data_IF_980585179466
#
_entry.id   IF_980585179466
#
_cell.length_a   1.000
_cell.length_b   1.000
_cell.length_c   1.000
_cell.angle_alpha   90.00
_cell.angle_beta   90.00
_cell.angle_gamma   90.00
#
_symmetry.space_group_name_H-M   'P 1'
#
loop_
_entity.id
_entity.type
_entity.pdbx_description
1 polymer ?
#
# COMPACT_ATOMS: atom_id res chain seq x y z
N UNK A 1 -29.89 23.33 30.56
CA UNK A 1 -29.07 22.96 29.64
C UNK A 1 -27.93 22.58 30.48
N UNK A 2 -27.82 21.65 30.61
CA UNK A 2 -26.74 21.31 30.74
C UNK A 2 -25.04 21.02 29.60
N UNK A 3 -24.06 21.84 30.33
CA UNK A 3 -22.90 21.85 29.03
C UNK A 3 -22.46 20.22 29.32
N UNK A 4 -22.60 19.15 28.76
CA UNK A 4 -22.27 18.09 28.13
C UNK A 4 -20.58 18.17 28.09
N UNK A 5 -19.87 18.39 29.16
CA UNK A 5 -18.27 18.28 29.25
C UNK A 5 -17.90 17.90 27.08
N UNK A 6 -17.32 18.88 26.60
CA UNK A 6 -16.84 18.75 25.09
C UNK A 6 -15.40 17.98 25.26
N UNK A 7 -16.02 16.29 25.76
CA UNK A 7 -15.01 15.67 25.33
C UNK A 7 -13.44 15.82 24.69
N UNK A 8 -12.75 16.00 24.68
CA UNK A 8 -11.52 16.38 23.64
C UNK A 8 -11.19 14.98 22.62
N UNK A 9 -12.58 14.61 22.55
CA UNK A 9 -12.23 13.36 21.14
C UNK A 9 -11.95 13.80 19.84
N UNK A 10 -11.85 15.29 19.44
CA UNK A 10 -11.15 15.51 17.93
C UNK A 10 -9.59 15.30 17.94
N UNK A 11 -8.97 16.15 19.63
CA UNK A 11 -7.46 15.58 19.57
C UNK A 11 -7.11 13.98 19.85
N UNK A 12 -7.96 13.47 20.94
CA UNK A 12 -6.90 12.02 20.84
C UNK A 12 -7.44 11.59 19.45
N UNK A 13 -8.76 11.62 18.20
CA UNK A 13 -8.89 10.79 17.18
C UNK A 13 -7.60 11.48 15.94
N UNK A 14 -7.09 12.66 16.34
CA UNK A 14 -5.80 13.01 15.66
C UNK A 14 -4.77 12.37 15.75
N UNK A 15 -4.10 12.40 17.55
CA UNK A 15 -3.35 11.18 17.82
C UNK A 15 -3.17 10.08 17.52
N UNK A 16 -4.62 9.30 17.40
CA UNK A 16 -4.56 7.98 17.29
C UNK A 16 -4.25 7.81 15.46
N UNK A 17 -4.93 8.66 14.90
CA UNK A 17 -4.88 8.52 13.16
C UNK A 17 -3.21 8.98 13.00
N UNK A 18 -2.39 9.62 13.14
CA UNK A 18 -1.12 10.16 13.58
C UNK A 18 -0.22 9.09 13.81
N UNK A 19 -1.12 8.57 14.60
CA UNK A 19 0.56 6.97 15.51
C UNK A 19 -0.13 5.88 14.77
N UNK A 20 -0.63 5.16 13.77
CA UNK A 20 -1.39 4.53 13.28
C UNK A 20 -0.03 3.50 12.18
N UNK A 21 0.35 4.88 11.19
CA UNK A 21 1.34 4.28 10.26
C UNK A 21 2.48 4.19 11.23
N UNK A 22 3.47 4.83 12.24
CA UNK A 22 4.74 4.35 12.39
C UNK A 22 4.29 3.11 13.62
N UNK A 23 3.07 2.71 14.29
CA UNK A 23 2.74 1.45 14.67
C UNK A 23 2.46 0.23 13.67
N UNK A 24 2.13 0.39 12.35
CA UNK A 24 2.36 -0.38 11.37
C UNK A 24 3.17 -1.09 10.94
N UNK A 25 4.44 0.06 10.73
CA UNK A 25 5.89 -0.22 9.89
C UNK A 25 6.48 -1.17 11.17
N UNK A 26 6.31 -0.61 12.52
CA UNK A 26 6.76 -1.33 14.14
C UNK A 26 6.92 -2.61 13.89
N UNK A 27 5.20 -3.09 13.84
CA UNK A 27 4.89 -4.46 13.98
C UNK A 27 5.02 -5.09 14.86
N UNK A 28 5.37 -6.70 15.05
CA UNK A 28 5.66 -6.80 16.13
C UNK A 28 7.00 -6.36 16.91
N UNK A 29 7.82 -5.56 16.65
CA UNK A 29 8.69 -5.28 17.45
C UNK A 29 8.28 -4.04 18.24
N UNK A 30 6.93 -3.65 18.40
CA UNK A 30 6.57 -2.63 19.32
C UNK A 30 5.23 -3.53 20.49
N UNK A 31 5.56 -4.80 20.66
CA UNK A 31 4.39 -5.67 21.28
C UNK A 31 5.20 -7.00 22.04
N UNK A 32 4.24 -7.61 22.28
CA UNK A 32 4.86 -9.39 22.83
C UNK A 32 3.67 -10.20 21.44
N UNK A 33 4.28 -11.25 21.20
CA UNK A 33 3.39 -12.41 19.73
C UNK A 33 2.23 -11.35 19.41
N UNK A 34 1.15 -11.86 19.77
CA UNK A 34 0.33 -11.10 18.85
C UNK A 34 -0.59 -9.96 19.39
N UNK A 35 0.28 -9.67 20.08
CA UNK A 35 -0.67 -8.44 20.65
C UNK A 35 0.89 -6.64 20.84
N UNK A 36 0.55 -5.86 19.50
CA UNK A 36 1.17 -5.18 19.64
C UNK A 36 0.91 -3.73 19.42
N UNK A 37 1.50 -2.61 19.02
CA UNK A 37 0.83 -1.16 19.16
C UNK A 37 -0.19 -0.67 18.39
N UNK A 38 0.56 -1.39 17.00
CA UNK A 38 -0.76 -1.10 15.97
C UNK A 38 -2.24 -1.68 16.35
N UNK A 39 -2.41 -3.36 16.63
CA UNK A 39 -3.70 -3.76 17.25
C UNK A 39 -4.31 -3.23 17.95
N UNK A 40 -3.45 -2.55 19.02
CA UNK A 40 -3.91 -1.62 19.93
C UNK A 40 -4.43 -0.67 19.81
N UNK A 41 -3.75 -0.19 18.66
CA UNK A 41 -4.56 1.52 18.46
C UNK A 41 -5.69 1.05 17.29
N UNK A 42 -5.49 -0.27 16.35
CA UNK A 42 -6.86 -0.63 15.48
C UNK A 42 -7.64 -0.99 16.76
N UNK A 43 -7.90 -1.45 17.07
CA UNK A 43 -9.00 -1.91 18.39
C UNK A 43 -9.76 -0.64 18.96
N UNK A 44 -8.65 0.38 19.47
CA UNK A 44 -9.29 1.38 19.83
C UNK A 44 -9.93 2.81 19.16
N UNK A 45 -9.32 2.22 17.92
CA UNK A 45 -10.03 3.55 16.89
C UNK A 45 -11.48 2.48 16.57
N UNK A 46 -11.78 1.62 16.44
CA UNK A 46 -12.81 0.83 16.15
C UNK A 46 -13.87 1.40 17.39
N UNK A 47 -14.12 0.45 18.47
CA UNK A 47 -14.77 1.23 19.42
C UNK A 47 -14.83 2.67 19.48
N UNK A 48 -14.11 3.63 19.57
CA UNK A 48 -14.62 4.98 19.02
C UNK A 48 -15.18 5.11 18.06
N UNK A 49 -15.17 4.92 16.65
CA UNK A 49 -16.11 4.54 15.81
C UNK A 49 -17.67 4.20 15.87
N UNK A 50 -17.52 2.79 16.52
CA UNK A 50 -18.76 2.36 17.04
C UNK A 50 -19.56 3.48 17.89
N UNK A 51 -18.43 4.03 19.14
CA UNK A 51 -19.30 4.84 19.97
C UNK A 51 -20.05 6.11 19.63
N UNK A 52 -19.17 6.77 18.06
CA UNK A 52 -19.30 8.10 17.62
C UNK A 52 -21.05 7.67 16.79
N UNK A 53 -20.59 6.80 16.06
CA UNK A 53 -22.07 6.32 15.09
C UNK A 53 -23.47 5.64 15.90
N UNK A 54 -23.21 5.11 17.05
CA UNK A 54 -24.29 5.23 18.35
C UNK A 54 -25.27 6.55 18.19
N UNK A 55 -24.15 7.31 18.79
CA UNK A 55 -24.15 8.69 19.11
C UNK A 55 -24.73 9.85 17.75
N UNK A 56 -24.12 9.64 16.65
CA UNK A 56 -24.90 10.59 15.34
C UNK A 56 -24.99 9.61 14.33
N UNK A 57 -26.12 9.99 13.75
CA UNK A 57 -26.77 9.91 12.47
C UNK A 57 -25.70 10.32 11.56
N UNK A 58 -24.65 10.69 11.41
CA UNK A 58 -24.01 11.40 10.27
C UNK A 58 -23.37 10.16 9.71
N UNK A 59 -23.61 9.97 8.32
CA UNK A 59 -23.45 8.90 7.02
C UNK A 59 -22.02 9.38 6.22
N UNK A 60 -20.86 9.45 6.20
CA UNK A 60 -19.54 9.35 5.35
C UNK A 60 -20.30 8.55 4.12
N UNK A 61 -20.14 9.06 2.88
CA UNK A 61 -19.90 7.69 1.96
C UNK A 61 -18.57 6.89 1.56
N UNK A 62 -17.78 7.38 1.84
CA UNK A 62 -16.67 6.33 2.09
C UNK A 62 -16.86 5.80 3.84
N UNK A 63 -17.29 6.50 4.27
CA UNK A 63 -17.09 4.95 5.41
C UNK A 63 -18.41 4.10 5.10
N UNK A 64 -19.50 4.35 4.49
CA UNK A 64 -20.57 3.45 4.13
C UNK A 64 -19.46 2.60 2.78
N UNK A 65 -18.85 3.23 1.79
CA UNK A 65 -18.38 2.29 1.02
C UNK A 65 -17.74 0.77 1.85
N UNK A 66 -16.75 1.41 2.58
CA UNK A 66 -15.68 0.67 3.66
C UNK A 66 -16.75 -0.50 4.41
N UNK A 67 -18.14 -0.01 5.00
CA UNK A 67 -18.70 -1.03 5.92
C UNK A 67 -19.09 -1.89 4.64
N UNK A 68 -19.75 -1.48 3.87
CA UNK A 68 -20.55 -2.15 2.83
C UNK A 68 -18.95 -3.16 2.23
N UNK A 69 -17.97 -3.11 1.95
CA UNK A 69 -17.15 -3.63 1.69
C UNK A 69 -16.96 -4.88 2.46
N UNK A 70 -16.65 -4.49 4.05
CA UNK A 70 -16.46 -4.77 5.05
C UNK A 70 -17.34 -6.33 5.03
N UNK A 71 -19.08 -5.76 5.11
CA UNK A 71 -19.77 -6.51 5.09
C UNK A 71 -20.04 -7.62 3.95
N UNK A 72 -19.55 -6.96 3.03
CA UNK A 72 -19.60 -8.35 1.34
C UNK A 72 -18.28 -9.12 1.91
N UNK A 73 -16.91 -8.83 2.21
CA UNK A 73 -16.40 -9.34 2.36
C UNK A 73 -16.34 -10.82 3.33
N UNK A 74 -17.43 -10.40 4.74
CA UNK A 74 -17.57 -11.18 5.92
C UNK A 74 -18.93 -12.20 5.20
N UNK A 75 -19.68 -11.83 4.22
CA UNK A 75 -20.56 -12.62 3.89
C UNK A 75 -19.97 -13.80 2.74
N UNK A 76 -19.24 -12.97 1.75
CA UNK A 76 -18.32 -13.97 0.72
C UNK A 76 -17.12 -15.34 1.89
N UNK A 77 -17.01 -14.84 3.02
CA UNK A 77 -15.86 -15.49 3.92
C UNK A 77 -16.88 -16.57 4.65
N UNK A 78 -17.91 -16.23 4.90
CA UNK A 78 -19.19 -17.12 5.82
C UNK A 78 -19.38 -17.98 5.10
N UNK A 79 -19.62 -17.98 3.45
CA UNK A 79 -20.14 -18.68 2.67
C UNK A 79 -18.89 -20.19 2.31
N UNK A 80 -17.36 -19.38 2.19
CA UNK A 80 -16.40 -19.88 2.08
C UNK A 80 -15.64 -20.57 3.32
N UNK A 81 -16.60 -20.27 4.12
CA UNK A 81 -16.15 -21.23 5.46
C UNK A 81 -16.48 -22.43 5.69
N UNK A 82 -17.81 -22.86 5.00
CA UNK A 82 -18.20 -24.11 4.39
C UNK A 82 -17.13 -25.22 3.43
N UNK A 83 -16.14 -24.62 2.80
CA UNK A 83 -15.36 -25.20 1.89
C UNK A 83 -14.59 -26.78 3.22
N UNK A 84 -14.10 -27.22 2.34
CA UNK A 84 -13.32 -28.49 3.58
C UNK A 84 -11.94 -28.00 3.84
N UNK A 85 -11.37 -28.48 5.06
CA UNK A 85 -10.06 -27.39 5.24
C UNK A 85 -9.90 -26.00 4.99
N UNK A 86 -10.61 -25.26 5.82
CA UNK A 86 -10.38 -24.29 5.98
C UNK A 86 -9.15 -23.59 6.78
N UNK A 87 -7.87 -22.91 6.46
CA UNK A 87 -7.30 -22.68 7.43
C UNK A 87 -7.30 -22.35 8.74
N UNK A 88 -6.82 -22.37 9.86
CA UNK A 88 -6.93 -22.00 11.11
C UNK A 88 -6.72 -20.22 10.98
N UNK A 89 -5.43 -20.07 10.09
CA UNK A 89 -5.16 -18.38 10.07
C UNK A 89 -5.82 -17.58 9.07
N UNK A 90 -6.86 -18.57 8.89
CA UNK A 90 -7.64 -17.82 7.83
C UNK A 90 -8.14 -17.04 8.30
N UNK A 91 -8.77 -16.66 9.80
CA UNK A 91 -9.71 -15.67 10.53
C UNK A 91 -8.43 -14.45 10.70
N UNK A 92 -7.36 -15.16 10.93
CA UNK A 92 -6.31 -13.21 11.19
C UNK A 92 -6.61 -12.67 10.35
N UNK A 93 -6.63 -13.68 8.78
CA UNK A 93 -6.54 -12.71 7.40
C UNK A 93 -8.25 -11.99 7.03
N UNK A 94 -9.15 -12.64 7.40
CA UNK A 94 -10.29 -12.31 7.13
C UNK A 94 -10.37 -10.77 8.10
N UNK A 95 -9.82 -10.49 9.19
CA UNK A 95 -10.16 -10.10 10.24
C UNK A 95 -9.41 -9.07 10.02
N UNK A 96 -7.97 -9.37 9.71
CA UNK A 96 -7.22 -8.24 9.17
C UNK A 96 -7.98 -7.15 8.29
N UNK A 97 -8.45 -7.95 7.01
CA UNK A 97 -8.85 -7.17 6.04
C UNK A 97 -9.95 -5.91 6.70
N UNK A 98 -11.49 -6.51 7.38
CA UNK A 98 -12.12 -6.48 7.82
C UNK A 98 -12.01 -5.02 8.89
N UNK A 99 -10.91 -5.35 9.59
CA UNK A 99 -10.64 -4.39 10.97
C UNK A 99 -9.78 -3.03 9.95
N UNK A 100 -9.08 -3.48 8.71
CA UNK A 100 -8.57 -2.09 7.77
C UNK A 100 -9.62 -1.71 7.50
N UNK A 101 -10.47 -2.29 6.77
CA UNK A 101 -11.77 -1.39 6.55
C UNK A 101 -12.46 -0.80 7.00
N UNK A 102 -12.38 -1.58 8.45
CA UNK A 102 -13.37 -0.35 9.62
C UNK A 102 -12.57 1.02 10.33
N UNK A 103 -11.33 0.67 10.39
CA UNK A 103 -10.09 1.66 10.82
C UNK A 103 -10.05 2.36 9.74
N UNK A 104 -10.45 2.30 8.20
CA UNK A 104 -11.08 2.95 7.15
C UNK A 104 -12.03 3.99 7.63
N UNK A 105 -12.83 3.48 7.97
CA UNK A 105 -14.30 4.16 8.36
C UNK A 105 -13.87 5.01 9.68
N UNK A 106 -13.31 4.76 10.52
CA UNK A 106 -13.16 4.99 12.09
C UNK A 106 -12.23 6.39 11.41
N UNK A 107 -11.06 6.39 10.67
CA UNK A 107 -9.99 7.69 10.40
C UNK A 107 -11.03 9.18 9.17
N UNK A 108 -12.15 8.84 8.92
CA UNK A 108 -13.27 9.21 7.97
C UNK A 108 -14.40 9.70 9.01
N UNK A 109 -14.89 9.23 9.86
CA UNK A 109 -15.69 9.62 11.00
C UNK A 109 -15.25 10.47 12.31
N UNK A 110 -13.96 10.02 12.82
CA UNK A 110 -13.66 10.64 14.26
C UNK A 110 -12.78 11.72 13.65
N UNK A 111 -12.38 11.82 12.54
CA UNK A 111 -11.06 12.97 12.43
C UNK A 111 -11.72 14.08 11.42
N UNK A 112 -11.68 15.15 11.77
CA UNK A 112 -12.32 16.32 11.10
C UNK A 112 -11.42 16.47 9.67
N UNK A 113 -12.12 16.51 8.34
CA UNK A 113 -12.06 16.84 6.90
C UNK A 113 -10.47 17.35 6.81
N UNK A 114 -10.88 18.55 7.35
CA UNK A 114 -9.72 19.97 6.96
C UNK A 114 -8.26 19.42 7.90
N UNK A 115 -8.68 18.75 8.74
CA UNK A 115 -6.84 17.94 9.23
C UNK A 115 -6.78 16.61 8.92
N UNK A 116 -7.51 15.64 8.58
CA UNK A 116 -7.30 13.98 8.25
C UNK A 116 -6.40 13.91 7.85
N UNK A 117 -5.82 14.47 6.00
CA UNK A 117 -4.74 13.81 5.69
C UNK A 117 -3.51 14.19 6.17
N UNK A 118 -3.32 16.19 6.12
CA UNK A 118 -2.34 16.09 6.96
C UNK A 118 -1.63 15.74 8.33
N UNK A 119 -2.70 15.17 8.90
CA UNK A 119 -2.30 14.22 10.17
C UNK A 119 -1.96 12.74 9.85
N UNK A 120 -2.64 12.09 8.90
CA UNK A 120 -2.36 10.72 8.19
C UNK A 120 -0.59 10.55 8.19
N UNK A 121 -0.13 12.21 7.06
CA UNK A 121 0.41 12.09 6.10
C UNK A 121 1.79 12.44 7.02
N UNK A 122 1.46 13.15 8.52
CA UNK A 122 2.61 12.99 9.72
C UNK A 122 3.12 12.17 9.81
N UNK A 123 2.14 10.95 10.72
CA UNK A 123 2.34 9.99 10.65
C UNK A 123 3.08 8.80 9.79
N UNK A 124 3.25 9.16 8.46
CA UNK A 124 3.61 8.57 7.21
C UNK A 124 5.33 9.57 7.53
N UNK A 125 5.19 10.34 7.46
CA UNK A 125 6.76 11.01 7.79
C UNK A 125 7.37 10.48 9.14
N UNK A 126 6.77 10.69 9.88
CA UNK A 126 7.26 10.14 10.97
C UNK A 126 8.47 8.57 10.50
N UNK A 127 6.99 7.86 10.10
CA UNK A 127 7.64 5.90 9.44
C UNK A 127 8.77 6.05 8.85
N UNK A 128 8.82 7.11 8.06
CA UNK A 128 9.70 7.03 6.99
C UNK A 128 11.10 7.42 7.54
N UNK A 129 10.80 8.24 8.40
CA UNK A 129 12.15 8.92 9.21
C UNK A 129 12.49 7.97 9.93
N UNK A 130 11.32 6.99 10.31
CA UNK A 130 12.00 6.05 11.30
C UNK A 130 12.67 5.01 10.84
N UNK A 131 12.41 4.22 9.73
CA UNK A 131 13.52 3.21 8.51
C UNK A 131 13.87 3.93 8.33
N UNK A 132 14.24 4.93 7.83
CA UNK A 132 15.52 5.58 7.29
C UNK A 132 16.91 5.43 8.15
N UNK A 133 16.40 5.61 9.67
CA UNK A 133 17.42 5.47 10.59
C UNK A 133 17.68 4.23 11.14
N UNK A 134 16.79 3.53 10.94
CA UNK A 134 16.85 1.47 11.17
C UNK A 134 17.83 1.55 9.62
N UNK A 135 17.65 1.38 8.22
CA UNK A 135 17.77 1.17 7.10
C UNK A 135 19.67 1.65 7.31
N UNK A 136 19.71 2.99 7.89
CA UNK A 136 20.82 3.40 7.99
C UNK A 136 21.76 2.36 9.30
N UNK A 137 21.14 2.08 10.07
CA UNK A 137 21.73 1.56 11.30
C UNK A 137 22.35 0.30 10.40
N UNK A 138 21.02 -0.57 9.56
CA UNK A 138 21.60 -2.16 9.16
C UNK A 138 22.50 -1.80 8.29
N UNK A 139 22.52 -0.69 7.28
CA UNK A 139 24.18 -0.48 6.21
C UNK A 139 24.80 -0.37 7.05
N UNK A 140 24.99 0.70 8.02
CA UNK A 140 26.87 0.80 8.57
C UNK A 140 26.74 -0.36 9.70
N UNK A 141 26.04 -1.14 10.36
CA UNK A 141 26.56 -2.30 11.02
C UNK A 141 26.04 -3.51 10.42
N UNK A 142 25.48 -3.81 9.47
CA UNK A 142 25.93 -4.87 8.79
C UNK A 142 24.98 -6.00 9.19
N UNK A 143 24.01 -5.36 9.98
CA UNK A 143 22.91 -6.34 11.46
C UNK A 143 21.77 -5.80 11.06
N UNK A 144 20.90 -6.60 11.48
CA UNK A 144 19.51 -6.95 10.89
C UNK A 144 18.69 -7.00 12.29
N UNK A 145 17.38 -5.97 12.42
CA UNK A 145 16.43 -6.46 13.34
C UNK A 145 15.73 -7.90 13.81
N UNK A 146 15.27 -8.10 14.20
CA UNK A 146 14.87 -9.39 15.01
C UNK A 146 13.89 -10.11 14.34
N UNK A 147 13.15 -8.94 13.57
CA UNK A 147 12.10 -9.17 12.44
C UNK A 147 12.54 -9.97 11.09
N UNK A 148 14.22 -9.63 10.63
CA UNK A 148 14.32 -10.62 9.08
C UNK A 148 14.11 -11.19 8.88
N UNK A 149 13.44 -12.18 8.20
CA UNK A 149 13.12 -13.60 8.26
C UNK A 149 14.23 -14.55 7.26
N UNK A 150 14.94 -13.56 6.12
CA UNK A 150 15.37 -14.12 5.13
C UNK A 150 16.95 -14.33 6.36
N UNK A 151 16.82 -15.78 7.04
CA UNK A 151 18.37 -16.03 7.70
C UNK A 151 19.51 -16.75 6.53
N UNK A 152 20.59 -16.38 7.30
CA UNK A 152 21.78 -16.71 6.89
C UNK A 152 21.83 -18.17 6.61
N UNK A 153 21.24 -19.44 7.31
CA UNK A 153 21.11 -20.38 6.95
C UNK A 153 20.33 -21.22 6.00
N UNK A 154 19.92 -20.54 4.80
CA UNK A 154 19.58 -20.97 3.85
C UNK A 154 20.68 -20.64 2.20
N UNK A 155 20.99 -21.43 2.04
CA UNK A 155 21.84 -21.19 0.96
C UNK A 155 21.56 -20.72 -0.39
N UNK A 156 19.96 -20.99 -0.75
CA UNK A 156 19.31 -19.59 -1.62
C UNK A 156 19.54 -18.88 -1.81
N UNK A 157 20.02 -18.07 -0.40
CA UNK A 157 19.78 -16.64 0.07
C UNK A 157 21.50 -16.18 0.09
N UNK A 158 22.64 -17.01 -0.47
CA UNK A 158 23.29 -16.60 0.07
C UNK A 158 23.66 -15.33 -1.06
N UNK A 159 23.68 -14.12 -0.49
CA UNK A 159 24.06 -13.15 -1.55
C UNK A 159 23.41 -11.65 -1.02
N UNK A 160 22.16 -12.18 -0.45
CA UNK A 160 21.20 -11.47 0.00
C UNK A 160 21.31 -10.42 1.30
N UNK A 161 22.62 -10.63 2.16
CA UNK A 161 23.13 -9.90 3.39
C UNK A 161 23.36 -8.34 3.04
N UNK A 162 22.85 -7.62 2.15
CA UNK A 162 23.37 -6.49 1.55
C UNK A 162 21.98 -5.82 1.53
N UNK A 163 21.02 -6.58 1.38
CA UNK A 163 20.01 -5.93 1.41
C UNK A 163 19.54 -5.26 3.02
N UNK A 164 18.68 -4.06 2.86
CA UNK A 164 18.25 -3.83 4.23
C UNK A 164 16.52 -3.79 4.04
N UNK A 165 15.85 -4.27 4.96
CA UNK A 165 14.69 -4.37 5.10
C UNK A 165 13.73 -3.58 6.69
N UNK A 166 14.68 -2.35 7.47
CA UNK A 166 14.18 -1.54 8.16
C UNK A 166 13.88 -2.53 9.37
N UNK A 167 12.48 -2.23 9.63
CA UNK A 167 11.48 -3.03 10.39
C UNK A 167 10.89 -3.92 10.13
N UNK A 168 10.92 -4.30 8.67
CA UNK A 168 10.33 -5.82 8.08
C UNK A 168 11.02 -6.81 8.09
N UNK A 169 10.40 -7.69 7.91
CA UNK A 169 10.57 -9.25 7.46
C UNK A 169 11.52 -9.33 6.11
N UNK A 170 11.14 -8.49 5.42
CA UNK A 170 11.58 -8.57 3.59
C UNK A 170 12.12 -7.43 3.09
N UNK A 171 13.07 -6.85 2.60
CA UNK A 171 13.43 -5.77 2.15
C UNK A 171 12.61 -5.15 0.66
N UNK A 172 11.41 -6.35 0.08
CA UNK A 172 9.99 -5.92 -0.29
C UNK A 172 9.22 -5.57 -0.19
N UNK A 173 9.31 -5.21 1.32
CA UNK A 173 8.13 -4.66 1.90
C UNK A 173 8.53 -3.64 2.84
N UNK A 174 10.02 -3.44 3.02
CA UNK A 174 10.83 -1.93 3.05
C UNK A 174 9.97 -1.19 1.85
N UNK A 175 10.54 -1.59 0.29
CA UNK A 175 10.61 -1.06 -0.69
C UNK A 175 8.52 -0.95 -0.74
N UNK A 176 8.01 -1.28 -0.95
CA UNK A 176 6.64 -1.28 -0.63
C UNK A 176 6.22 -0.59 -0.04
N UNK A 177 6.34 -0.25 1.54
CA UNK A 177 6.10 0.77 2.45
C UNK A 177 6.75 2.21 1.63
N UNK A 178 8.33 2.34 1.24
CA UNK A 178 8.71 3.54 0.59
C UNK A 178 7.47 4.07 -0.62
N UNK A 179 7.62 3.30 -1.55
CA UNK A 179 6.84 3.91 -2.51
C UNK A 179 5.25 4.08 -2.62
N UNK A 180 4.32 3.77 -1.48
CA UNK A 180 3.04 3.78 -1.27
C UNK A 180 3.03 5.04 -0.51
N UNK A 181 3.90 5.68 0.51
CA UNK A 181 4.09 6.47 1.80
C UNK A 181 4.63 7.66 0.99
N UNK A 182 5.64 7.43 -0.21
CA UNK A 182 6.49 8.78 -0.65
C UNK A 182 5.64 9.78 -1.83
N UNK A 183 5.01 9.63 -2.26
CA UNK A 183 3.90 10.47 -2.96
C UNK A 183 3.13 11.35 -1.59
N UNK A 184 2.79 10.76 -0.37
CA UNK A 184 2.02 11.04 0.52
C UNK A 184 3.12 12.10 1.18
N UNK A 185 4.40 11.59 1.76
CA UNK A 185 5.36 12.75 2.59
C UNK A 185 5.95 13.70 1.34
N UNK A 186 5.92 13.26 0.29
CA UNK A 186 6.44 14.77 -1.27
C UNK A 186 5.22 15.76 -0.70
N UNK A 187 3.85 15.28 -0.87
CA UNK A 187 2.82 16.04 -0.55
C UNK A 187 2.53 16.57 0.57
N UNK A 188 3.16 16.16 1.78
CA UNK A 188 3.14 16.76 2.99
C UNK A 188 4.22 17.90 3.38
N UNK A 189 5.36 17.44 2.61
CA UNK A 189 6.42 18.53 2.04
C UNK A 189 5.50 20.03 1.41
N UNK A 190 4.73 20.09 0.65
CA UNK A 190 3.77 20.90 -0.49
C UNK A 190 3.50 21.43 0.59
N UNK A 191 2.36 20.94 1.31
CA UNK A 191 1.21 21.09 1.98
C UNK A 191 1.30 21.31 3.21
N UNK A 192 2.15 21.32 4.40
CA UNK A 192 2.58 21.59 5.71
C UNK A 192 2.84 22.81 5.56
N UNK A 193 2.52 24.10 6.75
CA UNK A 193 2.68 25.16 7.29
C UNK A 193 3.43 25.35 8.03
N UNK A 194 3.73 23.85 8.98
CA UNK A 194 4.53 23.94 9.94
C UNK A 194 6.23 23.98 9.69
N UNK A 195 6.95 24.88 9.79
CA UNK A 195 8.67 24.74 9.51
C UNK A 195 8.82 23.73 9.40
N UNK A 196 8.90 23.24 10.86
CA UNK A 196 9.78 21.55 11.28
C UNK A 196 9.10 20.29 10.70
N UNK A 197 7.61 20.62 10.58
CA UNK A 197 7.13 19.52 9.64
C UNK A 197 6.94 19.00 8.37
N UNK A 198 7.40 20.23 7.62
CA UNK A 198 7.40 20.52 6.40
C UNK A 198 9.39 20.11 5.64
N UNK A 199 10.14 20.55 7.11
CA UNK A 199 11.77 19.94 6.72
C UNK A 199 11.48 18.49 6.96
N UNK A 200 10.96 17.82 8.20
CA UNK A 200 10.82 16.48 8.41
C UNK A 200 10.01 15.71 7.19
N UNK A 201 9.07 16.44 6.14
CA UNK A 201 8.51 15.89 4.85
C UNK A 201 9.41 15.79 4.08
N UNK A 202 10.50 16.81 3.56
CA UNK A 202 11.56 16.96 3.06
C UNK A 202 12.60 15.84 2.79
N UNK A 203 12.71 15.62 4.27
CA UNK A 203 13.96 15.04 5.08
C UNK A 203 13.12 13.27 4.30
N UNK A 204 12.10 13.09 4.92
CA UNK A 204 11.32 12.11 4.43
C UNK A 204 11.46 11.02 2.77
N UNK A 205 10.90 12.12 1.93
CA UNK A 205 10.82 11.95 0.82
C UNK A 205 12.59 11.83 -0.03
N UNK A 206 13.25 13.23 0.74
CA UNK A 206 14.68 12.74 0.04
C UNK A 206 15.28 11.10 0.59
N UNK A 207 14.62 10.45 2.10
CA UNK A 207 14.99 9.72 2.29
C UNK A 207 14.76 8.01 1.91
N UNK A 208 13.18 8.03 0.64
CA UNK A 208 12.80 7.29 -0.34
C UNK A 208 13.56 6.33 -1.08
N UNK A 209 14.55 7.21 -2.34
CA UNK A 209 15.12 6.90 -3.20
C UNK A 209 16.50 6.07 -3.02
N UNK A 210 17.59 6.38 -1.76
CA UNK A 210 18.17 5.43 -1.25
C UNK A 210 17.85 4.43 -0.52
N UNK A 211 16.44 4.19 0.44
CA UNK A 211 15.99 3.17 1.26
C UNK A 211 15.59 1.99 0.05
N UNK A 212 15.06 2.31 -1.03
CA UNK A 212 14.38 1.57 -2.28
C UNK A 212 15.20 1.08 -2.56
N UNK A 213 16.61 1.71 -2.96
CA UNK A 213 18.13 1.46 -3.76
C UNK A 213 18.68 0.02 -2.87
N UNK A 214 18.54 0.71 -1.81
CA UNK A 214 19.32 -0.30 -0.75
C UNK A 214 18.58 -1.48 -0.39
N UNK A 215 17.11 -1.63 -0.60
CA UNK A 215 16.51 -2.96 -0.57
C UNK A 215 16.36 -3.89 -1.78
N UNK A 216 17.30 -3.25 -2.51
CA UNK A 216 17.22 -3.96 -4.15
C UNK A 216 15.41 -4.46 -4.42
N UNK A 217 14.51 -3.86 -4.10
CA UNK A 217 13.55 -4.29 -4.67
C UNK A 217 13.16 -4.34 -6.52
N UNK A 218 13.16 -5.24 -7.35
CA UNK A 218 13.33 -4.28 -8.44
C UNK A 218 11.84 -4.03 -9.07
N UNK A 219 10.98 -4.45 -7.97
CA UNK A 219 9.27 -3.80 -8.18
C UNK A 219 9.14 -2.69 -7.45
N UNK A 220 10.32 -1.90 -6.34
CA UNK A 220 9.86 -0.99 -5.50
C UNK A 220 10.73 -0.24 -6.36
N UNK A 221 12.06 -0.33 -7.54
CA UNK A 221 12.79 0.48 -7.96
C UNK A 221 12.27 0.68 -9.25
N UNK A 222 11.60 -0.33 -10.01
CA UNK A 222 10.78 0.42 -11.10
C UNK A 222 9.38 1.13 -10.64
N UNK A 223 8.32 0.86 -9.45
CA UNK A 223 7.81 1.78 -9.49
C UNK A 223 8.34 3.62 -8.86
N UNK A 224 9.35 3.04 -8.19
CA UNK A 224 9.95 4.82 -7.92
C UNK A 224 10.41 5.39 -8.99
N UNK A 225 10.96 4.38 -10.07
CA UNK A 225 11.31 5.25 -11.16
C UNK A 225 9.87 5.70 -12.46
N UNK A 226 9.12 5.28 -12.30
CA UNK A 226 8.00 5.72 -12.60
C UNK A 226 6.97 6.77 -11.52
N UNK A 227 7.23 7.19 -10.01
CA UNK A 227 7.04 7.76 -9.74
C UNK A 227 7.67 9.37 -10.03
N UNK A 228 8.99 8.98 -10.23
CA UNK A 228 10.01 9.93 -10.27
C UNK A 228 9.84 10.49 -11.81
N UNK A 229 9.94 9.62 -12.80
CA UNK A 229 8.65 10.47 -13.92
C UNK A 229 7.45 11.15 -13.97
N UNK A 230 6.70 10.76 -13.15
CA UNK A 230 5.50 11.23 -12.87
C UNK A 230 6.31 13.14 -12.28
N UNK A 231 6.63 12.98 -11.41
CA UNK A 231 7.03 13.73 -10.58
C UNK A 231 7.83 14.97 -11.44
N UNK A 232 8.66 14.97 -12.14
CA UNK A 232 9.52 15.80 -13.41
C UNK A 232 8.64 16.00 -14.51
N UNK A 233 7.32 15.08 -14.83
CA UNK A 233 6.91 15.73 -15.84
C UNK A 233 5.64 16.95 -15.30
N UNK A 234 5.68 16.95 -13.49
CA UNK A 234 4.79 18.22 -13.24
C UNK A 234 5.63 18.91 -12.75
N UNK A 235 6.21 18.88 -13.25
CA UNK A 235 7.84 19.79 -12.72
C UNK A 235 8.16 20.67 -13.94
N UNK A 236 8.05 22.42 -13.55
CA UNK A 236 8.14 22.88 -15.49
C UNK A 236 8.61 22.74 -16.14
N UNK A 237 10.60 22.48 -15.61
CA UNK A 237 11.45 21.95 -16.28
C UNK A 237 11.54 20.95 -16.38
N UNK A 238 10.81 19.88 -15.72
CA UNK A 238 11.32 18.23 -15.44
C UNK A 238 10.84 17.55 -17.03
N UNK A 239 9.91 17.89 -17.56
CA UNK A 239 9.69 17.37 -18.96
C UNK A 239 10.66 18.23 -20.14
N UNK A 240 11.67 18.98 -20.25
CA UNK A 240 12.80 18.94 -20.76
C UNK A 240 14.13 18.06 -20.82
N UNK A 241 14.23 17.79 -19.13
CA UNK A 241 15.10 16.80 -18.27
C UNK A 241 14.50 15.07 -18.83
N UNK A 242 13.59 15.13 -19.01
CA UNK A 242 12.90 13.65 -19.17
C UNK A 242 13.60 13.30 -21.13
N UNK A 243 12.90 15.04 -21.89
CA UNK A 243 13.02 15.09 -23.27
C UNK A 243 14.48 14.54 -23.55
N UNK A 244 15.22 15.02 -22.33
CA UNK A 244 16.96 15.33 -22.59
C UNK A 244 17.36 14.22 -22.20
N UNK A 245 16.87 13.27 -21.04
CA UNK A 245 17.22 11.82 -20.92
C UNK A 245 16.55 10.43 -21.73
N UNK A 246 15.81 10.94 -22.36
CA UNK A 246 15.48 10.22 -23.59
C UNK A 246 15.80 10.21 -24.81
N UNK A 247 16.33 11.52 -25.07
CA UNK A 247 17.08 11.74 -25.95
C UNK A 247 18.50 10.88 -26.39
N UNK A 248 19.14 11.17 -24.75
CA UNK A 248 20.41 10.60 -24.74
C UNK A 248 20.09 9.13 -24.72
N UNK A 249 19.27 8.67 -24.12
CA UNK A 249 19.56 7.48 -24.11
C UNK A 249 18.91 6.37 -25.55
N UNK A 250 18.45 6.94 -26.39
CA UNK A 250 18.08 6.59 -27.88
C UNK A 250 19.43 6.54 -28.55
N UNK A 251 20.07 7.64 -28.54
CA UNK A 251 21.49 8.10 -28.72
C UNK A 251 22.86 6.98 -28.47
N UNK A 252 22.75 6.94 -27.29
CA UNK A 252 23.37 5.60 -26.54
C UNK A 252 22.78 4.27 -27.17
N UNK A 253 21.48 4.30 -27.39
CA UNK A 253 21.34 2.80 -27.86
C UNK A 253 21.78 2.97 -29.35
N UNK A 254 21.70 3.77 -30.10
CA UNK A 254 22.00 3.93 -31.54
C UNK A 254 23.51 4.10 -31.78
N UNK A 255 24.27 4.63 -30.90
CA UNK A 255 25.84 4.56 -30.97
C UNK A 255 26.60 3.39 -30.17
N UNK A 256 25.94 2.59 -29.61
CA UNK A 256 26.51 1.73 -28.88
C UNK A 256 25.53 0.75 -28.30
N UNK A 257 24.72 -0.21 -29.28
CA UNK A 257 24.17 -1.29 -29.13
C UNK A 257 24.83 -2.22 -28.29
N UNK A 258 25.87 -2.19 -27.80
CA UNK A 258 26.70 -3.75 -27.10
C UNK A 258 26.78 -3.01 -25.72
N UNK A 259 26.23 -1.76 -25.43
CA UNK A 259 26.25 -1.50 -24.21
C UNK A 259 24.51 -2.17 -23.40
N UNK A 260 23.60 -1.59 -24.58
CA UNK A 260 22.31 -1.81 -24.25
C UNK A 260 22.37 -3.45 -23.88
N UNK A 261 23.04 -4.12 -25.14
CA UNK A 261 22.42 -5.53 -24.91
C UNK A 261 22.74 -5.87 -23.41
N UNK A 262 24.18 -5.70 -23.29
CA UNK A 262 24.90 -5.87 -22.20
C UNK A 262 24.58 -5.38 -20.77
N UNK A 263 23.16 -4.37 -20.49
CA UNK A 263 22.66 -4.28 -19.55
C UNK A 263 21.53 -5.26 -19.33
N UNK A 264 21.16 -6.48 -20.08
CA UNK A 264 20.10 -7.38 -20.42
C UNK A 264 19.14 -7.29 -20.37
N UNK A 265 18.47 -5.72 -20.83
CA UNK A 265 17.27 -5.39 -20.72
C UNK A 265 16.86 -5.74 -21.66
N UNK A 266 17.35 -6.53 -23.19
CA UNK A 266 16.74 -7.39 -23.89
C UNK A 266 17.26 -8.47 -24.34
N UNK A 267 17.97 -9.72 -23.22
CA UNK A 267 18.34 -10.82 -23.15
C UNK A 267 17.27 -11.61 -23.41
N UNK A 268 17.10 -12.33 -24.41
CA UNK A 268 15.92 -13.36 -24.16
C UNK A 268 15.68 -14.37 -23.33
N UNK A 269 14.33 -13.76 -22.27
CA UNK A 269 13.82 -14.17 -21.22
C UNK A 269 12.46 -14.27 -21.85
N UNK A 270 12.09 -15.62 -22.21
CA UNK A 270 11.50 -17.00 -22.40
C UNK A 270 9.94 -15.72 -22.17
N UNK A 271 9.24 -15.06 -23.34
CA UNK A 271 7.97 -14.32 -22.49
C UNK A 271 6.88 -15.00 -22.02
N UNK A 272 7.38 -14.79 -21.15
CA UNK A 272 5.76 -16.11 -20.02
C UNK A 272 5.88 -17.04 -21.00
N UNK A 273 7.13 -17.63 -20.82
CA UNK A 273 7.42 -19.19 -20.42
C UNK A 273 7.06 -19.95 -19.39
N UNK A 274 6.41 -20.91 -19.20
CA UNK A 274 5.99 -22.11 -18.17
C UNK A 274 7.38 -21.73 -16.86
N UNK A 275 8.71 -21.14 -17.14
CA UNK A 275 9.42 -20.94 -15.92
C UNK A 275 8.93 -19.38 -15.20
N UNK A 276 8.03 -18.99 -15.66
CA UNK A 276 7.95 -18.00 -14.73
C UNK A 276 6.60 -18.05 -13.27
N UNK A 277 7.31 -18.44 -11.93
CA UNK A 277 5.89 -18.93 -11.19
C UNK A 277 5.20 -18.07 -10.34
N UNK A 278 5.70 -17.06 -10.84
CA UNK A 278 4.78 -15.86 -9.85
C UNK A 278 3.64 -15.53 -11.23
N UNK A 279 3.40 -15.48 -12.49
CA UNK A 279 2.62 -15.75 -13.28
C UNK A 279 1.86 -16.66 -13.50
N UNK A 280 2.74 -17.82 -13.30
CA UNK A 280 1.45 -19.51 -12.69
C UNK A 280 1.02 -19.09 -11.41
N UNK A 281 1.63 -18.79 -10.23
CA UNK A 281 0.12 -18.42 -9.57
C UNK A 281 -0.66 -17.42 -9.99
N UNK A 282 -0.64 -16.65 -10.51
CA UNK A 282 -1.97 -15.69 -10.79
C UNK A 282 -2.53 -16.63 -12.16
N UNK A 283 -2.16 -17.37 -12.78
CA UNK A 283 -2.81 -17.99 -13.62
C UNK A 283 -4.21 -19.74 -12.68
N UNK A 284 -3.23 -19.74 -11.54
CA UNK A 284 -3.39 -21.11 -10.93
C UNK A 284 -4.37 -20.12 -9.85
N UNK A 285 -4.35 -19.08 -9.57
CA UNK A 285 -5.29 -18.47 -8.62
C UNK A 285 -6.48 -17.98 -9.91
N UNK A 286 -6.72 -17.99 -10.84
CA UNK A 286 -7.81 -18.01 -11.85
C UNK A 286 -8.29 -19.02 -11.95
N UNK A 287 -7.68 -20.31 -11.85
CA UNK A 287 -8.28 -21.58 -12.12
C UNK A 287 -9.06 -22.02 -11.16
N UNK A 288 -8.48 -21.43 -9.39
CA UNK A 288 -9.07 -21.82 -8.26
C UNK A 288 -10.55 -20.53 -8.55
N UNK A 289 -10.27 -19.36 -8.86
CA UNK A 289 -11.74 -19.04 -8.80
C UNK A 289 -12.52 -19.62 -10.29
N UNK A 290 -12.41 -20.19 -11.20
CA UNK A 290 -13.43 -21.52 -11.87
C UNK A 290 -13.43 -22.29 -11.18
N UNK A 291 -13.17 -23.25 -9.99
CA UNK A 291 -13.34 -24.50 -9.49
C UNK A 291 -14.32 -23.77 -8.04
N UNK A 292 -13.91 -22.59 -7.61
CA UNK A 292 -15.00 -22.23 -6.96
C UNK A 292 -15.96 -21.33 -6.96
N UNK A 293 -16.38 -21.22 -8.63
CA UNK A 293 -17.95 -20.48 -9.29
C UNK A 293 -17.18 -18.80 -8.92
N UNK A 294 -16.13 -18.35 -8.99
CA UNK A 294 -16.18 -17.19 -8.75
C UNK A 294 -16.07 -16.43 -7.43
N UNK A 295 -16.76 -17.32 -6.08
CA UNK A 295 -16.72 -17.14 -4.68
C UNK A 295 -15.38 -17.19 -4.03
N UNK A 296 -14.19 -17.58 -4.64
CA UNK A 296 -12.40 -17.65 -4.04
C UNK A 296 -12.78 -18.79 -3.23
N UNK A 297 -11.59 -18.90 -2.97
CA UNK A 297 -11.11 -20.07 -2.17
C UNK A 297 -10.94 -19.82 -0.23
N UNK A 298 -11.81 -19.38 0.14
CA UNK A 298 -11.38 -18.17 1.38
C UNK A 298 -10.08 -17.45 1.83
N UNK A 299 -10.28 -16.55 2.95
CA UNK A 299 -9.12 -16.42 3.25
C UNK A 299 -7.96 -17.38 4.09
N UNK A 300 -7.14 -17.30 3.87
CA UNK A 300 -5.61 -17.75 3.95
C UNK A 300 -6.30 -19.20 2.66
N UNK A 301 -6.89 -19.41 2.65
CA UNK A 301 -6.96 -20.23 1.42
C UNK A 301 -6.16 -20.43 0.39
N UNK A 302 -5.42 -19.82 -0.22
CA UNK A 302 -4.75 -19.44 -1.39
C UNK A 302 -3.47 -20.29 -1.27
N UNK A 303 -2.80 -20.27 -0.21
CA UNK A 303 -1.12 -21.43 0.14
C UNK A 303 -1.92 -22.46 -0.06
N UNK A 304 -2.93 -23.50 0.76
CA UNK A 304 -3.56 -24.74 0.36
C UNK A 304 -3.91 -24.88 -0.59
N UNK A 305 -4.88 -24.47 -1.56
CA UNK A 305 -5.28 -24.52 -2.71
C UNK A 305 -3.72 -24.79 -3.63
N UNK A 306 -2.84 -23.74 -3.73
CA UNK A 306 -1.70 -23.90 -4.23
C UNK A 306 -0.82 -24.59 -4.15
N UNK A 307 -1.07 -25.71 -3.02
CA UNK A 307 -0.40 -27.02 -2.69
C UNK A 307 -0.81 -28.18 -3.07
N UNK A 308 -2.77 -27.90 -4.00
CA UNK A 308 -2.62 -29.59 -4.15
C UNK A 308 -2.15 -29.75 -5.50
N UNK A 309 -2.09 -30.88 -5.80
CA UNK A 309 -1.15 -31.23 -6.58
C UNK A 309 -2.33 -31.53 -8.20
N UNK A 310 -3.45 -30.94 -7.94
CA UNK A 310 -4.13 -30.89 -9.29
C UNK A 310 -4.33 -29.28 -10.04
N UNK A 311 -2.97 -28.79 -9.83
CA UNK A 311 -2.79 -27.13 -10.34
C UNK A 311 -2.22 -27.06 -11.60
N UNK A 312 -2.76 -26.22 -13.11
CA UNK A 312 -2.46 -26.99 -14.04
C UNK A 312 -0.85 -25.85 -14.34
N UNK A 313 -0.62 -24.92 -13.80
CA UNK A 313 0.95 -24.62 -13.84
C UNK A 313 1.86 -24.89 -12.47
N UNK A 314 2.69 -25.22 -13.24
CA UNK A 314 4.28 -25.11 -12.06
C UNK A 314 4.49 -23.73 -11.54
N UNK A 315 4.48 -24.06 -9.96
CA UNK A 315 4.90 -22.52 -9.16
C UNK A 315 6.66 -22.95 -8.57
N UNK A 316 7.00 -23.96 -9.28
CA UNK A 316 8.18 -24.35 -8.54
C UNK A 316 8.28 -24.52 -6.49
N UNK A 317 7.39 -24.65 -6.21
CA UNK A 317 6.55 -24.74 -4.74
C UNK A 317 6.51 -23.75 -3.94
N UNK A 318 6.14 -22.63 -5.13
CA UNK A 318 5.81 -21.00 -4.69
C UNK A 318 4.02 -21.34 -4.82
N UNK A 319 4.04 -21.27 -3.24
CA UNK A 319 2.35 -21.61 -2.85
C UNK A 319 1.62 -20.09 -2.64
N UNK A 320 2.46 -19.16 -2.06
CA UNK A 320 1.80 -17.69 -1.64
C UNK A 320 1.56 -17.06 -2.95
N UNK A 321 0.19 -16.32 -2.77
CA UNK A 321 0.20 -15.67 -4.11
C UNK A 321 0.66 -14.44 -4.85
N UNK A 322 1.72 -13.33 -3.86
CA UNK A 322 2.31 -12.80 -4.40
C UNK A 322 2.03 -11.15 -5.35
N UNK A 323 0.86 -11.17 -4.67
CA UNK A 323 0.62 -10.21 -5.54
C UNK A 323 -1.30 -9.89 -4.91
N UNK A 324 -1.13 -8.66 -4.12
CA UNK A 324 -2.14 -8.38 -3.90
C UNK A 324 -3.36 -8.44 -4.56
N UNK A 325 -3.83 -7.93 -5.49
CA UNK A 325 -5.18 -8.19 -6.21
C UNK A 325 -5.72 -9.45 -6.58
N UNK A 326 -4.61 -10.21 -6.66
CA UNK A 326 -4.52 -12.70 -6.32
C UNK A 326 -4.99 -12.51 -5.42
N UNK A 327 -4.61 -12.01 -4.51
CA UNK A 327 -4.97 -12.37 -3.32
C UNK A 327 -6.58 -11.92 -2.78
N UNK A 328 -6.67 -10.76 -2.65
CA UNK A 328 -8.14 -10.23 -2.67
C UNK A 328 -9.17 -10.79 -3.65
N UNK A 329 -8.49 -11.00 -5.20
CA UNK A 329 -9.42 -11.59 -6.02
C UNK A 329 -9.50 -13.03 -5.36
N UNK A 330 -8.87 -13.73 -5.53
CA UNK A 330 -8.82 -15.36 -5.54
C UNK A 330 -9.19 -15.72 -3.70
N UNK A 331 -8.43 -15.07 -2.54
CA UNK A 331 -9.45 -15.54 -1.38
C UNK A 331 -10.89 -14.96 -1.04
N UNK A 332 -11.35 -14.18 -1.22
CA UNK A 332 -12.67 -13.59 -0.92
C UNK A 332 -13.10 -13.44 -2.02
N UNK A 333 -13.29 -13.71 -3.57
CA UNK A 333 -13.92 -14.26 -4.66
C UNK A 333 -14.17 -12.39 -5.26
N UNK A 334 -14.69 -12.87 -6.58
CA UNK A 334 -14.75 -12.06 -7.61
C UNK A 334 -15.94 -11.36 -7.16
N UNK A 335 -16.87 -11.30 -6.18
CA UNK A 335 -17.47 -9.70 -5.69
C UNK A 335 -17.34 -9.17 -4.51
N UNK A 336 -16.28 -9.26 -3.77
CA UNK A 336 -15.87 -8.51 -3.26
C UNK A 336 -14.23 -7.77 -3.78
N UNK A 337 -13.64 -8.58 -4.60
CA UNK A 337 -12.92 -8.49 -5.12
C UNK A 337 -13.25 -6.68 -6.51
N UNK A 338 -14.00 -7.13 -7.44
CA UNK A 338 -14.58 -5.96 -8.26
C UNK A 338 -15.18 -5.01 -7.46
N UNK A 339 -15.44 -5.51 -6.14
CA UNK A 339 -16.22 -3.85 -5.49
C UNK A 339 -14.88 -2.69 -4.61
N UNK A 340 -14.03 -3.98 -4.91
CA UNK A 340 -12.72 -3.42 -4.67
C UNK A 340 -11.87 -2.62 -5.75
N UNK A 341 -11.89 -3.21 -6.77
CA UNK A 341 -11.51 -2.83 -7.91
C UNK A 341 -12.22 -1.59 -8.86
N UNK A 342 -13.64 -1.44 -8.44
CA UNK A 342 -14.85 -0.23 -8.15
C UNK A 342 -14.47 0.93 -7.86
N UNK A 343 -13.57 0.86 -6.23
CA UNK A 343 -13.55 1.76 -5.65
C UNK A 343 -11.84 2.69 -6.12
N UNK A 344 -10.89 1.75 -6.55
CA UNK A 344 -9.69 2.03 -6.97
C UNK A 344 -9.71 2.48 -8.30
N UNK A 345 -10.98 2.23 -9.01
CA UNK A 345 -11.60 3.05 -10.55
C UNK A 345 -11.75 4.24 -10.01
N UNK A 346 -12.91 4.33 -9.11
CA UNK A 346 -13.30 5.54 -8.56
C UNK A 346 -12.49 7.02 -8.03
N UNK A 347 -11.65 5.83 -7.28
CA UNK A 347 -9.96 7.03 -6.77
C UNK A 347 -9.09 7.38 -7.69
N UNK A 348 -9.07 6.63 -8.72
CA UNK A 348 -7.77 6.85 -9.91
C UNK A 348 -8.33 8.16 -10.77
N UNK A 349 -9.95 8.15 -10.91
CA UNK A 349 -10.43 9.25 -11.88
C UNK A 349 -10.51 10.71 -11.09
N UNK A 350 -11.16 10.54 -9.69
CA UNK A 350 -10.75 11.51 -9.35
C UNK A 350 -9.09 12.03 -8.51
N UNK A 351 -8.29 11.24 -8.55
CA UNK A 351 -6.96 11.75 -8.22
C UNK A 351 -6.36 12.63 -10.01
N UNK A 352 -6.63 11.82 -11.12
CA UNK A 352 -6.72 12.42 -12.21
C UNK A 352 -7.20 13.97 -12.61
N UNK A 353 -8.45 13.96 -12.35
CA UNK A 353 -9.25 15.06 -12.07
C UNK A 353 -8.42 15.99 -11.20
N UNK A 354 -8.07 15.68 -10.07
CA UNK A 354 -7.47 16.48 -9.10
C UNK A 354 -6.30 17.08 -9.52
N UNK A 355 -5.61 16.44 -10.74
CA UNK A 355 -4.29 16.60 -11.05
C UNK A 355 -4.35 17.56 -12.52
N UNK A 356 -5.17 17.38 -13.39
CA UNK A 356 -5.48 18.25 -14.70
C UNK A 356 -6.05 19.59 -14.64
N UNK A 357 -6.74 19.72 -13.43
CA UNK A 357 -7.54 21.07 -13.42
C UNK A 357 -6.88 22.17 -12.90
N UNK A 358 -6.91 23.00 -14.60
CA UNK A 358 -6.13 24.34 -14.14
C UNK A 358 -6.12 25.38 -13.55
N UNK A 359 -6.79 24.96 -12.28
CA UNK A 359 -6.85 26.15 -11.01
C UNK A 359 -6.19 25.45 -9.72
N UNK A 360 -5.46 23.84 -9.92
CA UNK A 360 -5.24 23.41 -8.85
C UNK A 360 -4.08 24.06 -8.45
N UNK A 361 -3.75 23.92 -7.04
CA UNK A 361 -2.51 24.53 -6.66
C UNK A 361 -1.85 23.22 -6.79
N UNK A 362 -0.39 23.74 -6.67
CA UNK A 362 0.65 22.85 -6.61
C UNK A 362 0.71 21.40 -5.80
N UNK A 363 0.41 21.53 -4.82
CA UNK A 363 -0.10 20.40 -3.96
C UNK A 363 -1.34 19.61 -4.21
N UNK A 364 -1.90 19.98 -5.30
CA UNK A 364 -3.23 19.51 -5.29
C UNK A 364 -2.93 18.47 -6.78
N UNK A 365 -2.40 19.03 -7.06
CA UNK A 365 -1.78 18.48 -8.92
C UNK A 365 -0.81 17.56 -8.51
N UNK A 366 0.12 17.43 -7.57
CA UNK A 366 0.91 16.25 -6.70
C UNK A 366 0.10 15.81 -6.20
N UNK A 367 -0.77 15.71 -5.02
CA UNK A 367 -1.69 14.63 -4.42
C UNK A 367 -2.34 13.68 -5.69
N UNK A 368 -3.04 14.66 -6.48
CA UNK A 368 -3.73 13.73 -7.63
C UNK A 368 -2.65 13.02 -8.04
N UNK A 369 -1.79 13.48 -9.06
CA UNK A 369 -0.85 13.14 -9.79
C UNK A 369 -0.43 11.33 -9.25
N UNK A 370 0.20 11.96 -7.50
CA UNK A 370 0.90 10.34 -6.89
C UNK A 370 -0.14 9.71 -6.48
N UNK A 371 -1.35 10.01 -6.29
CA UNK A 371 -2.38 8.93 -6.09
C UNK A 371 -2.83 8.12 -7.13
N UNK A 372 -2.84 8.96 -8.08
CA UNK A 372 -3.56 7.97 -9.78
C UNK A 372 -2.16 7.58 -10.01
N UNK A 373 -0.88 7.63 -10.00
CA UNK A 373 0.37 6.64 -10.24
C UNK A 373 0.22 5.29 -8.55
N UNK A 374 0.23 5.73 -7.62
CA UNK A 374 0.13 4.49 -6.29
C UNK A 374 -0.98 3.36 -6.95
N UNK A 375 -2.09 4.34 -7.25
CA UNK A 375 -3.49 3.19 -7.72
C UNK A 375 -3.41 2.53 -8.85
N UNK A 376 -2.92 3.07 -10.26
CA UNK A 376 -2.17 3.04 -11.15
C UNK A 376 -1.54 1.36 -11.26
N UNK A 377 -0.48 1.51 -10.58
CA UNK A 377 0.46 0.99 -10.37
C UNK A 377 0.45 0.02 -8.44
N UNK A 378 -0.74 -0.19 -8.58
CA UNK A 378 -0.79 -1.40 -7.08
C UNK A 378 -0.85 -2.38 -7.71
N UNK A 379 -1.33 -2.85 -8.89
CA UNK A 379 -1.29 -4.48 -8.97
C UNK A 379 0.42 -5.01 -9.20
N UNK A 380 1.19 -3.90 -9.59
CA UNK A 380 2.74 -3.85 -9.67
C UNK A 380 3.52 -3.64 -8.10
N UNK A 381 3.03 -2.93 -7.59
CA UNK A 381 3.42 -2.81 -5.89
C UNK A 381 2.69 -3.93 -4.96
N UNK A 382 1.46 -4.50 -5.76
CA UNK A 382 1.22 -5.43 -4.60
C UNK A 382 1.97 -6.97 -5.01
N UNK A 383 2.91 -7.05 -5.97
CA UNK A 383 3.80 -8.12 -6.39
C UNK A 383 5.39 -7.86 -5.41
N UNK A 384 5.60 -6.83 -4.58
CA UNK A 384 6.63 -6.51 -3.93
C UNK A 384 6.19 -8.06 -2.89
N UNK A 385 5.54 -8.06 -1.63
CA UNK A 385 4.95 -9.41 -0.80
C UNK A 385 4.27 -10.19 -1.12
N UNK A 386 5.37 -11.46 -0.59
CA UNK A 386 4.55 -12.68 -0.71
C UNK A 386 2.80 -12.43 -0.35
N UNK A 387 2.44 -12.28 0.72
CA UNK A 387 1.38 -12.10 1.30
C UNK A 387 0.87 -10.64 1.84
N UNK A 388 -0.39 -10.35 0.96
CA UNK A 388 -0.73 -8.62 1.54
C UNK A 388 -1.56 -8.60 3.07
N UNK A 389 -2.10 -9.92 3.03
CA UNK A 389 -2.78 -9.48 4.48
C UNK A 389 -2.17 -10.64 4.71
N UNK A 390 -2.20 -10.66 6.10
CA UNK A 390 -2.53 -10.28 7.81
C UNK A 390 -1.35 -8.78 7.88
N UNK A 391 -0.45 -8.08 6.84
CA UNK A 391 1.03 -7.26 7.33
C UNK A 391 0.03 -6.15 7.47
N UNK A 392 0.54 -5.50 9.14
CA UNK A 392 0.22 -4.35 9.47
C UNK A 392 0.00 -2.77 8.73
N UNK A 393 1.20 -3.11 7.98
CA UNK A 393 1.52 -1.98 7.27
C UNK A 393 0.22 -1.78 5.80
N UNK A 394 -0.19 -3.12 5.33
CA UNK A 394 -1.13 -3.14 4.70
C UNK A 394 -2.43 -2.87 4.98
N UNK A 395 -2.63 -3.26 6.16
CA UNK A 395 -3.79 -2.95 6.39
C UNK A 395 -4.16 -1.38 6.75
N UNK A 396 -2.76 -0.67 7.50
CA UNK A 396 -2.93 0.59 6.91
C UNK A 396 -3.11 1.12 5.87
N UNK A 397 -2.49 0.54 5.12
CA UNK A 397 -2.44 0.87 3.08
C UNK A 397 -3.70 0.91 3.11
N UNK A 398 -4.60 0.37 3.33
CA UNK A 398 -5.94 0.70 3.17
C UNK A 398 -6.67 1.89 4.26
N UNK A 399 -6.56 2.27 4.78
CA UNK A 399 -6.62 3.34 5.83
C UNK A 399 -6.27 4.73 5.02
N UNK A 400 -5.07 4.25 4.50
CA UNK A 400 -4.12 5.30 3.98
C UNK A 400 -5.08 5.71 2.58
N UNK A 401 -5.26 4.62 1.68
CA UNK A 401 -6.17 5.18 0.44
C UNK A 401 -7.74 5.42 0.69
N UNK A 402 -8.04 5.68 1.78
CA UNK A 402 -9.49 5.97 1.90
C UNK A 402 -9.33 7.66 2.55
N UNK A 403 -8.63 7.46 2.89
CA UNK A 403 -8.31 9.41 3.44
C UNK A 403 -7.74 9.69 2.18
N UNK A 404 -6.96 9.35 1.47
CA UNK A 404 -6.56 10.35 0.18
C UNK A 404 -7.80 10.21 -0.46
N UNK A 405 -8.56 8.97 -0.81
CA UNK A 405 -9.75 8.81 -1.73
C UNK A 405 -10.61 10.25 -1.54
N UNK A 406 -11.06 10.17 -0.07
CA UNK A 406 -11.64 11.24 0.37
C UNK A 406 -11.21 12.67 -0.03
N UNK A 407 -9.97 12.94 0.16
CA UNK A 407 -9.28 14.40 -0.13
C UNK A 407 -9.44 14.54 -1.71
N UNK A 408 -8.91 13.57 -2.27
CA UNK A 408 -8.88 13.58 -3.76
C UNK A 408 -10.25 13.79 -4.23
N UNK A 409 -11.37 13.26 -3.43
CA UNK A 409 -12.80 13.26 -3.91
C UNK A 409 -13.36 14.94 -3.92
N UNK A 410 -12.93 15.17 -2.59
CA UNK A 410 -13.39 16.65 -2.40
C UNK A 410 -13.06 18.26 -3.13
N UNK A 411 -11.31 17.87 -3.50
CA UNK A 411 -11.10 18.33 -4.64
C UNK A 411 -11.91 18.43 -5.85
N UNK A 412 -11.90 17.01 -6.52
CA UNK A 412 -12.68 17.16 -7.61
C UNK A 412 -13.93 17.76 -7.39
N UNK A 413 -14.56 17.82 -6.84
CA UNK A 413 -16.07 18.79 -6.50
C UNK A 413 -16.17 19.90 -6.39
N UNK A 414 -15.42 20.40 -5.58
CA UNK A 414 -15.08 21.57 -5.59
C UNK A 414 -14.19 22.48 -6.80
N UNK A 415 -13.96 21.37 -7.75
CA UNK A 415 -13.68 21.81 -9.49
C UNK A 415 -15.01 22.17 -9.83
N UNK A 416 -16.14 21.15 -9.91
CA UNK A 416 -17.19 20.80 -10.42
C UNK A 416 -18.37 22.66 -10.35
N UNK A 417 -17.99 22.33 -8.93
CA UNK A 417 -18.75 23.69 -8.67
C UNK A 417 -18.33 24.94 -8.60
N UNK A 418 -17.07 25.50 -8.78
CA UNK A 418 -16.55 26.55 -9.64
C UNK A 418 -16.77 26.86 -11.25
N UNK A 419 -17.40 25.67 -12.05
CA UNK A 419 -17.04 25.78 -13.43
C UNK A 419 -18.76 25.85 -13.69
N UNK A 420 -19.41 25.27 -12.88
CA UNK A 420 -21.17 25.63 -13.31
C UNK A 420 -21.63 26.81 -12.54
#
# INVERSE_FOLDING_TARGET
MTSVARFPLPRLAEAWLLLLAPAAAAGPLAGVGSVFAYRLLLVAGIVACVVVLLRRRARHPLALAAGGLSALTLLSSGITWLWPGWPADGLIELLSLVAALVCAAAALTLVPAARRLLVVARGVVLTLLAEAGVVAWEYFSGLHLPTFALVWDDDRFMGVWFMMAGTFANPNELAHLCVVAGPVAAWAALADKSKPWRFAALAATAAVPPMVWLSQSRTGLLVLAIELLVAALLWRWGRILVAVAAAGALATALAAPGLVAATGLFADKDPLGSDNPRANLALNGLHMLRETWGLGVGPGGYARWSATADLPHETFQLVNPHNAVVEVLVAYGVLPGLAFATLLGAVFLWAVRSATLHWASAQGRWLGAGAAAVVALWPLIGLANSHWMPLSWSMFEVTLLFVVADEVRRRARRATTLTA
#
